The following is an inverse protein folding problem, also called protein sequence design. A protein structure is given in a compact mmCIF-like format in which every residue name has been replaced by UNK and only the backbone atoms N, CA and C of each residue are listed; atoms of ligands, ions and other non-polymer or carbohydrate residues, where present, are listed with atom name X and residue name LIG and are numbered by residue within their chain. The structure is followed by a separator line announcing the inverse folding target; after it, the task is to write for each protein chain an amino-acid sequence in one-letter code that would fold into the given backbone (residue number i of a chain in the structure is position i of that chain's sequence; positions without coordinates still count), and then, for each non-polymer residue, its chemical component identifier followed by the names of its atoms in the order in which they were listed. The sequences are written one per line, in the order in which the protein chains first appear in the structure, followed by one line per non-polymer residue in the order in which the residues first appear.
data_IF_696568640668
#
_entry.id   IF_696568640668
#
_cell.length_a   1.000
_cell.length_b   1.000
_cell.length_c   1.000
_cell.angle_alpha   90.00
_cell.angle_beta   90.00
_cell.angle_gamma   90.00
#
_symmetry.space_group_name_H-M   'P 1'
#
loop_
_entity.id
_entity.type
_entity.pdbx_description
1 polymer ?
#
# COMPACT_ATOMS: atom_id res chain seq x y z
N UNK A 1 14.38 14.85 -17.02
CA UNK A 1 15.08 13.79 -17.69
C UNK A 1 13.84 13.31 -19.14
N UNK A 2 12.54 13.47 -18.52
CA UNK A 2 11.62 12.96 -19.54
C UNK A 2 10.78 13.90 -20.37
N UNK A 3 11.38 15.14 -20.19
CA UNK A 3 11.10 16.65 -20.30
C UNK A 3 9.75 17.06 -20.20
N UNK A 4 9.12 16.29 -18.95
CA UNK A 4 8.04 16.80 -18.20
C UNK A 4 8.80 18.28 -17.34
N UNK A 5 7.65 19.21 -17.36
CA UNK A 5 7.80 20.31 -16.14
C UNK A 5 7.24 20.21 -15.02
N UNK A 6 7.88 19.87 -13.78
CA UNK A 6 7.87 19.25 -12.35
C UNK A 6 7.09 20.36 -11.38
N UNK A 7 6.32 20.22 -10.62
CA UNK A 7 5.82 20.99 -9.70
C UNK A 7 5.64 20.11 -8.05
N UNK A 8 6.65 20.38 -7.43
CA UNK A 8 6.33 19.66 -6.13
C UNK A 8 5.95 20.59 -4.68
N UNK A 9 5.02 19.86 -4.55
CA UNK A 9 4.81 20.57 -3.17
C UNK A 9 4.76 19.24 -1.73
N UNK A 10 5.12 19.99 -0.70
CA UNK A 10 5.55 19.30 0.68
C UNK A 10 5.40 20.37 2.06
N UNK A 11 5.11 20.20 3.02
CA UNK A 11 4.73 20.68 4.18
C UNK A 11 6.01 20.81 4.42
N UNK A 12 7.28 20.87 4.70
CA UNK A 12 8.54 20.94 4.50
C UNK A 12 9.21 21.93 3.82
N UNK A 13 9.20 23.55 4.45
CA UNK A 13 10.21 23.96 3.12
C UNK A 13 11.43 23.61 2.32
N UNK A 14 12.43 22.53 3.50
CA UNK A 14 13.57 22.45 2.82
C UNK A 14 13.23 21.23 2.35
N UNK A 15 12.04 20.88 1.97
CA UNK A 15 12.20 19.21 1.89
C UNK A 15 13.38 19.21 0.56
N UNK A 16 13.44 17.98 0.05
CA UNK A 16 14.75 17.64 -0.84
C UNK A 16 14.57 17.55 -2.47
N UNK A 17 13.01 16.86 -2.53
CA UNK A 17 12.74 16.78 -3.41
C UNK A 17 12.57 18.85 -4.21
N UNK A 18 12.70 19.44 -3.57
CA UNK A 18 12.53 21.07 -4.04
C UNK A 18 13.94 21.21 -4.63
N UNK A 19 14.96 20.56 -4.81
CA UNK A 19 16.28 20.51 -5.46
C UNK A 19 15.69 20.01 -6.66
N UNK A 20 15.00 19.38 -6.72
CA UNK A 20 14.89 18.40 -8.17
C UNK A 20 13.52 18.63 -9.05
N UNK A 21 12.84 19.65 -8.61
CA UNK A 21 11.32 20.18 -9.36
C UNK A 21 11.68 21.30 -9.97
N UNK A 22 11.36 21.90 -10.72
CA UNK A 22 11.50 23.37 -11.88
C UNK A 22 10.48 24.17 -10.69
N UNK A 23 9.49 23.81 -10.12
CA UNK A 23 9.00 24.90 -8.93
C UNK A 23 8.22 23.88 -7.91
N UNK A 24 8.23 24.71 -6.99
CA UNK A 24 7.75 23.95 -5.71
C UNK A 24 7.00 24.89 -5.13
N UNK A 25 5.91 24.25 -4.23
CA UNK A 25 5.06 24.91 -3.12
C UNK A 25 5.46 24.65 -1.92
N UNK A 26 5.68 25.48 -0.63
CA UNK A 26 5.17 25.06 0.78
C UNK A 26 3.75 24.48 1.09
N UNK A 27 3.05 23.61 0.97
CA UNK A 27 1.73 22.81 0.74
C UNK A 27 1.96 21.46 1.47
N UNK A 28 0.80 21.24 2.43
CA UNK A 28 0.74 20.21 3.48
C UNK A 28 0.11 19.47 2.22
N UNK A 29 0.44 18.54 2.23
CA UNK A 29 0.19 16.99 1.06
C UNK A 29 -1.13 16.32 1.55
N UNK A 30 -1.86 16.52 2.51
CA UNK A 30 -2.94 16.11 3.27
C UNK A 30 -4.11 16.95 3.27
N UNK A 31 -3.55 18.42 3.10
CA UNK A 31 -4.33 19.34 2.48
C UNK A 31 -5.04 19.24 1.10
N UNK A 32 -5.94 18.84 0.95
CA UNK A 32 -6.59 18.40 -0.52
C UNK A 32 -7.10 19.99 -1.14
N UNK A 33 -7.37 20.90 -0.67
CA UNK A 33 -7.83 22.69 -0.84
C UNK A 33 -6.60 22.52 -1.50
N UNK A 34 -5.86 23.11 -0.34
CA UNK A 34 -4.54 23.88 -0.85
C UNK A 34 -3.62 23.35 -2.11
N UNK A 35 -3.40 21.90 -2.28
CA UNK A 35 -3.29 21.39 -3.27
C UNK A 35 -3.72 21.18 -4.71
N UNK A 36 -5.52 21.27 -4.22
CA UNK A 36 -6.19 21.68 -5.96
C UNK A 36 -5.88 22.86 -6.00
N UNK A 37 -5.62 24.23 -5.30
CA UNK A 37 -5.41 25.48 -5.57
C UNK A 37 -4.12 25.49 -5.75
N UNK A 38 -3.54 25.26 -5.61
CA UNK A 38 -2.01 25.13 -6.22
C UNK A 38 -1.85 24.08 -7.92
N UNK A 39 -2.47 23.32 -7.50
CA UNK A 39 -2.65 22.63 -9.07
C UNK A 39 -3.32 23.43 -10.03
N UNK A 40 -4.22 23.53 -9.64
CA UNK A 40 -5.49 24.81 -10.67
C UNK A 40 -4.30 25.85 -11.45
N UNK A 41 -3.19 26.35 -10.10
CA UNK A 41 -3.04 28.13 -10.40
C UNK A 41 -1.91 27.97 -11.80
N UNK A 42 -0.95 26.84 -11.64
CA UNK A 42 -0.19 26.19 -12.33
C UNK A 42 -0.47 25.27 -13.83
N UNK A 43 -2.03 24.93 -13.55
CA UNK A 43 -2.60 24.60 -14.61
C UNK A 43 -1.88 23.26 -15.24
N UNK A 44 -1.83 21.97 -14.32
CA UNK A 44 -1.30 20.97 -14.50
C UNK A 44 -2.05 20.00 -15.46
N UNK A 45 -1.14 19.06 -15.67
CA UNK A 45 -1.73 17.97 -16.62
C UNK A 45 -2.09 16.66 -16.33
N UNK A 46 -1.02 16.61 -15.28
CA UNK A 46 -1.11 15.48 -14.26
C UNK A 46 -0.44 15.18 -13.23
N UNK A 47 -1.06 14.56 -12.10
CA UNK A 47 -0.92 14.46 -10.60
C UNK A 47 -0.73 13.39 -10.18
N UNK A 48 0.64 12.94 -9.19
CA UNK A 48 0.97 11.30 -8.36
C UNK A 48 1.33 11.67 -7.36
N UNK A 49 0.98 10.66 -6.15
CA UNK A 49 2.32 10.72 -5.35
C UNK A 49 2.56 9.06 -5.73
N UNK A 50 4.06 9.45 -5.43
CA UNK A 50 4.76 7.61 -5.54
C UNK A 50 4.69 6.47 -4.16
N UNK A 51 5.49 6.92 -2.89
CA UNK A 51 5.50 5.71 -2.06
C UNK A 51 5.08 6.09 -0.81
N UNK A 52 3.88 7.22 -0.58
CA UNK A 52 3.78 7.74 0.54
C UNK A 52 2.40 7.49 0.82
N UNK A 53 1.43 7.12 1.23
CA UNK A 53 0.03 6.74 2.12
C UNK A 53 -0.80 8.22 2.11
N UNK A 54 -0.13 9.15 2.86
CA UNK A 54 -0.49 10.41 3.18
C UNK A 54 -0.94 11.20 1.50
N UNK A 55 -0.25 11.04 0.50
CA UNK A 55 -0.71 11.81 -0.59
C UNK A 55 -1.97 11.07 -1.38
N UNK A 56 -2.10 10.03 -1.46
CA UNK A 56 -2.89 9.42 -2.08
C UNK A 56 -4.24 10.12 -2.56
N UNK A 57 -5.06 10.35 -0.97
CA UNK A 57 -6.31 11.09 -0.99
C UNK A 57 -6.69 12.47 -1.72
N UNK A 58 -5.32 12.81 -1.48
CA UNK A 58 -5.26 14.33 -2.25
C UNK A 58 -5.06 13.99 -3.58
N UNK A 59 -4.16 13.61 -4.34
CA UNK A 59 -3.64 12.91 -5.69
C UNK A 59 -4.67 13.13 -6.52
N UNK A 60 -5.45 11.88 -5.98
CA UNK A 60 -7.11 11.46 -5.96
C UNK A 60 -8.03 12.59 -6.34
N UNK A 61 -8.19 13.42 -5.51
CA UNK A 61 -9.30 14.70 -5.16
C UNK A 61 -8.77 15.44 -6.42
N UNK A 62 -6.95 15.75 -6.33
CA UNK A 62 -7.07 16.63 -7.52
C UNK A 62 -7.05 16.49 -8.69
N UNK A 63 -6.80 15.36 -9.13
CA UNK A 63 -7.39 14.68 -10.26
C UNK A 63 -8.80 14.59 -10.68
N UNK A 64 -9.84 14.08 -9.66
CA UNK A 64 -11.05 14.25 -9.52
C UNK A 64 -11.03 15.80 -10.46
N UNK A 65 -11.33 16.59 -9.26
CA UNK A 65 -11.61 18.22 -9.23
C UNK A 65 -10.84 18.62 -10.91
N UNK A 66 -10.12 18.47 -10.96
CA UNK A 66 -9.33 18.70 -12.85
C UNK A 66 -9.84 18.01 -13.49
N UNK A 67 -10.37 16.99 -13.56
CA UNK A 67 -10.57 16.16 -14.79
C UNK A 67 -9.41 15.29 -15.49
N UNK A 68 -8.34 15.11 -14.66
CA UNK A 68 -7.19 14.55 -14.67
C UNK A 68 -7.00 12.79 -14.83
N UNK A 69 -6.21 12.39 -15.44
CA UNK A 69 -6.48 10.43 -15.30
C UNK A 69 -6.18 10.57 -14.02
N UNK A 70 -6.59 9.68 -12.94
CA UNK A 70 -6.61 9.29 -11.62
C UNK A 70 -7.05 8.40 -10.42
N UNK A 71 -7.07 8.16 -9.77
CA UNK A 71 -7.71 7.07 -9.19
C UNK A 71 -8.61 7.93 -8.65
N UNK A 72 -9.90 7.17 -8.70
CA UNK A 72 -11.18 7.38 -8.43
C UNK A 72 -11.21 7.64 -7.04
N UNK A 73 -11.89 9.18 -5.83
CA UNK A 73 -11.50 9.64 -4.94
C UNK A 73 -12.46 8.52 -3.52
N UNK A 74 -13.78 8.51 -4.20
CA UNK A 74 -13.91 7.08 -3.60
C UNK A 74 -13.01 5.69 -3.75
N UNK A 75 -12.71 4.99 -3.97
CA UNK A 75 -11.85 4.14 -4.55
C UNK A 75 -10.52 4.71 -3.16
N UNK A 76 -9.75 5.56 -3.21
CA UNK A 76 -8.64 5.77 -2.42
C UNK A 76 -9.20 5.91 -1.25
N UNK A 77 -10.47 6.55 -0.72
CA UNK A 77 -11.15 6.57 0.45
C UNK A 77 -11.32 5.30 0.99
N UNK A 78 -11.80 4.34 0.45
CA UNK A 78 -12.12 2.25 0.37
C UNK A 78 -10.55 2.16 0.57
N UNK A 79 -10.00 2.05 0.23
CA UNK A 79 -8.50 1.89 0.37
C UNK A 79 -7.61 2.15 1.58
N UNK A 80 -7.81 3.27 2.05
CA UNK A 80 -7.43 4.39 3.25
C UNK A 80 -7.97 3.39 4.74
N UNK A 81 -9.17 2.49 4.46
CA UNK A 81 -9.51 1.75 5.53
C UNK A 81 -9.67 0.64 5.46
N UNK A 82 -8.61 -0.14 6.24
CA UNK A 82 -7.95 -1.72 6.34
C UNK A 82 -9.38 -2.27 6.81
N UNK A 83 -10.56 -2.22 7.50
CA UNK A 83 -11.30 -3.35 7.65
C UNK A 83 -12.58 -3.22 6.75
N UNK A 84 -12.95 -1.70 5.62
CA UNK A 84 -13.83 -1.72 4.10
C UNK A 84 -12.71 -2.46 3.29
N UNK A 85 -11.02 -2.58 2.99
CA UNK A 85 -10.93 -3.13 2.42
C UNK A 85 -10.89 -5.11 2.71
N UNK A 86 -10.91 -4.97 4.10
CA UNK A 86 -11.06 -6.66 3.99
C UNK A 86 -12.85 -7.47 4.27
N UNK A 87 -13.60 -6.28 4.36
CA UNK A 87 -14.60 -6.52 3.94
C UNK A 87 -15.32 -6.65 2.70
N UNK A 88 -14.66 -5.68 1.85
CA UNK A 88 -14.60 -5.76 0.61
C UNK A 88 -14.05 -7.19 -0.39
N UNK A 89 -13.21 -7.36 0.43
CA UNK A 89 -11.91 -8.58 -0.11
C UNK A 89 -13.19 -10.10 -0.30
N UNK A 90 -13.42 -10.22 1.24
CA UNK A 90 -14.34 -11.37 1.62
C UNK A 90 -15.23 -11.56 1.10
N UNK A 91 -16.58 -10.42 1.07
CA UNK A 91 -17.39 -10.16 -0.06
C UNK A 91 -17.82 -11.04 -1.47
N UNK A 92 -16.35 -10.42 -2.08
CA UNK A 92 -15.90 -10.73 -3.20
C UNK A 92 -15.48 -11.99 -3.54
N UNK A 93 -14.73 -13.12 -2.35
CA UNK A 93 -14.49 -14.30 -2.26
C UNK A 93 -12.80 -14.38 -2.94
N UNK A 94 -12.17 -13.35 -2.35
CA UNK A 94 -10.84 -13.01 -3.09
C UNK A 94 -9.93 -13.77 -2.32
N UNK A 95 -9.86 -13.71 -0.88
CA UNK A 95 -8.93 -14.55 -0.02
C UNK A 95 -9.62 -15.67 0.85
N UNK A 96 -9.21 -15.96 1.50
CA UNK A 96 -9.70 -17.18 2.41
C UNK A 96 -9.76 -16.40 4.23
N UNK A 97 -9.61 -15.43 4.06
CA UNK A 97 -10.23 -14.68 5.72
C UNK A 97 -12.08 -14.97 5.73
N UNK A 98 -11.89 -15.27 7.41
CA UNK A 98 -13.46 -16.00 7.48
C UNK A 98 -13.50 -14.71 8.54
N UNK A 99 -13.30 -13.89 9.28
CA UNK A 99 -13.36 -13.20 10.05
C UNK A 99 -12.91 -11.43 10.05
N UNK A 100 -13.42 -11.09 10.03
CA UNK A 100 -12.92 -9.08 10.17
C UNK A 100 -14.23 -8.39 10.88
N UNK A 101 -13.66 -7.47 11.92
CA UNK A 101 -14.60 -6.31 12.93
C UNK A 101 -14.03 -5.48 12.94
N UNK A 102 -14.52 -4.29 12.42
CA UNK A 102 -14.50 -2.91 12.92
C UNK A 102 -14.95 -2.91 13.74
N UNK A 103 -13.70 -1.89 15.21
CA UNK A 103 -14.20 -1.90 16.50
C UNK A 103 -13.94 0.22 16.43
N UNK A 104 -14.36 0.52 17.62
CA UNK A 104 -14.19 1.65 17.92
C UNK A 104 -14.81 2.13 19.47
N UNK A 105 -14.67 3.16 19.79
CA UNK A 105 -14.72 3.54 21.64
C UNK A 105 -15.94 3.30 21.94
N UNK A 106 -17.01 3.13 21.55
CA UNK A 106 -18.30 2.52 22.00
C UNK A 106 -18.32 0.78 21.78
N UNK A 107 -17.59 -0.04 20.69
CA UNK A 107 -18.04 -1.19 20.99
C UNK A 107 -17.83 -1.60 22.36
N UNK A 108 -18.66 -2.74 22.06
CA UNK A 108 -19.17 -3.68 23.38
C UNK A 108 -17.99 -4.74 23.06
N UNK A 109 -16.33 -4.52 23.49
CA UNK A 109 -15.13 -5.72 23.09
C UNK A 109 -15.82 -7.19 24.07
N UNK A 110 -16.31 -6.96 25.15
CA UNK A 110 -16.68 -7.89 25.89
C UNK A 110 -17.85 -9.03 25.37
N UNK A 111 -18.57 -8.64 24.67
CA UNK A 111 -19.80 -9.41 23.85
C UNK A 111 -18.84 -9.87 22.93
N UNK A 112 -18.12 -8.70 21.94
CA UNK A 112 -17.02 -9.15 20.86
C UNK A 112 -16.06 -10.57 21.14
N UNK A 113 -15.53 -10.20 22.20
CA UNK A 113 -14.07 -11.32 22.53
C UNK A 113 -15.17 -12.77 22.52
N UNK A 114 -16.42 -13.13 22.77
CA UNK A 114 -17.36 -14.18 22.87
C UNK A 114 -17.30 -14.64 21.38
N UNK A 115 -17.20 -13.82 20.44
CA UNK A 115 -17.92 -14.82 18.79
C UNK A 115 -16.13 -14.87 18.11
N UNK A 116 -14.91 -13.90 18.60
CA UNK A 116 -13.69 -13.97 17.79
C UNK A 116 -13.34 -15.21 18.35
N UNK A 117 -13.03 -16.14 17.45
CA UNK A 117 -12.12 -17.09 16.95
C UNK A 117 -10.42 -16.73 17.20
N UNK A 118 -9.93 -17.28 18.28
CA UNK A 118 -7.95 -16.70 18.33
C UNK A 118 -7.39 -18.07 17.91
N UNK A 119 -5.95 -17.44 17.44
CA UNK A 119 -5.52 -16.31 17.71
C UNK A 119 -5.95 -15.00 16.57
N UNK A 120 -5.77 -14.04 17.01
CA UNK A 120 -6.54 -12.58 15.60
C UNK A 120 -5.20 -11.39 15.73
N UNK A 121 -5.28 -10.65 14.43
CA UNK A 121 -4.37 -9.53 14.71
C UNK A 121 -5.49 -8.09 14.83
N UNK A 122 -5.00 -7.21 15.88
CA UNK A 122 -5.71 -6.20 16.23
C UNK A 122 -4.83 -5.10 15.87
N UNK A 123 -5.17 -4.23 14.80
CA UNK A 123 -4.85 -2.94 14.05
C UNK A 123 -5.35 -1.77 13.88
N UNK A 124 -5.12 -0.54 13.82
CA UNK A 124 -5.40 0.63 13.01
C UNK A 124 -6.10 0.84 11.98
N UNK A 125 -7.28 0.97 11.85
CA UNK A 125 -7.72 0.80 10.24
C UNK A 125 -6.86 1.99 9.35
N UNK A 126 -6.68 2.44 10.03
CA UNK A 126 -5.40 4.09 8.68
C UNK A 126 -4.38 3.78 9.04
N UNK A 127 -3.40 3.24 9.66
CA UNK A 127 -2.22 2.63 10.46
C UNK A 127 -1.14 2.30 8.79
N UNK A 128 -0.28 2.34 9.56
CA UNK A 128 0.88 2.17 8.21
C UNK A 128 2.24 1.75 9.09
N UNK A 129 3.22 0.80 8.87
CA UNK A 129 4.43 0.30 8.96
C UNK A 129 3.99 -0.40 10.45
N UNK A 130 3.20 -1.26 10.48
CA UNK A 130 2.88 -2.04 11.73
C UNK A 130 2.56 -1.10 13.25
N UNK A 131 2.82 0.02 12.86
CA UNK A 131 1.92 1.19 13.94
C UNK A 131 1.13 0.76 14.76
N UNK A 132 0.94 0.28 16.28
CA UNK A 132 -0.34 0.13 16.86
C UNK A 132 -1.11 -1.28 16.42
N UNK A 133 -0.10 -2.46 15.61
CA UNK A 133 -0.70 -3.57 15.57
C UNK A 133 -0.40 -4.33 16.76
N UNK A 134 -1.40 -5.28 16.61
CA UNK A 134 -0.91 -6.22 18.00
C UNK A 134 -1.48 -7.61 17.67
N UNK A 135 -0.89 -8.78 18.22
CA UNK A 135 -1.12 -10.22 18.03
C UNK A 135 -1.93 -10.87 19.19
N UNK A 136 -3.06 -11.20 19.84
CA UNK A 136 -4.23 -11.74 20.31
C UNK A 136 -4.41 -12.43 20.29
N UNK A 137 -3.78 -13.55 21.35
CA UNK A 137 -4.36 -14.98 21.59
C UNK A 137 -4.89 -15.38 22.38
N UNK A 138 -5.62 -14.80 23.36
CA UNK A 138 -7.05 -14.89 24.04
C UNK A 138 -7.65 -13.40 24.13
N UNK A 139 -9.24 -14.23 24.85
CA UNK A 139 -10.18 -13.16 25.18
C UNK A 139 -9.83 -11.74 26.05
N UNK A 140 -8.75 -11.94 27.06
CA UNK A 140 -8.30 -11.19 28.13
C UNK A 140 -7.83 -9.92 27.72
N UNK A 141 -6.36 -9.84 26.54
CA UNK A 141 -6.01 -9.06 26.17
C UNK A 141 -6.76 -8.29 25.50
N UNK A 142 -7.63 -8.56 24.57
CA UNK A 142 -8.28 -8.39 23.07
C UNK A 142 -8.77 -6.65 23.45
N UNK A 143 -9.17 -6.11 24.89
CA UNK A 143 -9.80 -4.90 25.08
C UNK A 143 -8.37 -3.73 24.75
N UNK A 144 -7.22 -4.30 25.98
CA UNK A 144 -6.17 -3.28 25.79
C UNK A 144 -5.40 -3.44 24.65
N UNK A 145 -5.15 -4.36 23.33
CA UNK A 145 -5.02 -4.40 22.46
C UNK A 145 -6.01 -3.31 21.45
N UNK A 146 -7.33 -3.19 21.16
CA UNK A 146 -8.35 -2.71 21.01
C UNK A 146 -8.00 -0.91 21.37
N UNK A 147 -7.86 -0.48 22.61
CA UNK A 147 -7.69 0.85 22.72
C UNK A 147 -6.77 1.13 22.34
N UNK A 148 -5.51 0.47 22.47
CA UNK A 148 -3.76 0.21 21.88
C UNK A 148 -4.34 0.68 20.16
N UNK A 149 -4.61 0.04 19.40
CA UNK A 149 -5.06 0.55 18.15
C UNK A 149 -6.00 1.22 17.80
N UNK A 150 -7.18 1.75 18.50
CA UNK A 150 -7.58 2.95 18.53
C UNK A 150 -7.28 4.13 18.58
N UNK A 151 -6.29 4.06 19.48
CA UNK A 151 -5.63 5.23 20.13
C UNK A 151 -4.20 5.53 18.89
N UNK A 152 -4.20 4.73 17.99
CA UNK A 152 -3.04 4.64 16.68
C UNK A 152 -3.50 5.30 15.93
N UNK A 153 -4.88 5.19 15.90
CA UNK A 153 -5.63 5.62 14.41
C UNK A 153 -5.98 7.16 14.25
N UNK A 154 -5.90 7.56 13.24
CA UNK A 154 -6.36 9.05 12.60
C UNK A 154 -7.99 9.09 12.77
N UNK A 155 -8.74 8.47 12.30
CA UNK A 155 -10.28 7.89 12.41
C UNK A 155 -10.95 7.53 13.69
N UNK A 156 -9.86 6.96 14.34
CA UNK A 156 -10.46 6.24 15.80
C UNK A 156 -11.24 5.17 16.01
N UNK A 157 -10.76 4.26 14.94
CA UNK A 157 -10.99 3.04 14.15
C UNK A 157 -9.82 2.01 14.01
N UNK A 158 -10.43 0.50 14.84
CA UNK A 158 -9.20 -0.25 14.91
C UNK A 158 -10.26 -1.68 13.97
N UNK A 159 -9.17 -2.88 13.60
CA UNK A 159 -9.81 -3.62 12.68
C UNK A 159 -9.01 -5.30 13.76
N UNK A 160 -10.39 -5.96 13.99
CA UNK A 160 -9.72 -6.93 14.51
C UNK A 160 -9.92 -8.32 13.13
N UNK A 161 -9.09 -9.26 12.76
CA UNK A 161 -8.73 -9.89 11.49
C UNK A 161 -8.02 -11.13 12.33
N UNK A 162 -8.82 -12.39 11.54
CA UNK A 162 -7.76 -13.93 11.75
C UNK A 162 -6.63 -13.81 11.80
N UNK A 163 -5.55 -13.88 12.64
CA UNK A 163 -3.87 -13.67 12.52
C UNK A 163 -3.55 -15.31 11.80
N UNK A 164 -3.53 -14.96 10.46
CA UNK A 164 -2.40 -15.30 9.70
C UNK A 164 -0.95 -15.75 9.88
N UNK A 165 -1.10 -17.55 9.84
CA UNK A 165 0.66 -17.71 10.08
C UNK A 165 0.94 -17.82 8.27
N UNK A 166 1.99 -17.21 8.02
CA UNK A 166 2.79 -18.06 6.73
C UNK A 166 4.12 -17.53 6.26
N UNK A 167 4.83 -17.34 4.87
CA UNK A 167 5.70 -16.60 4.64
C UNK A 167 5.12 -15.11 3.81
N UNK A 168 5.58 -14.31 4.06
CA UNK A 168 5.35 -12.92 3.73
C UNK A 168 5.80 -12.31 1.82
N UNK A 169 4.88 -12.06 1.60
CA UNK A 169 5.41 -11.27 0.31
C UNK A 169 4.50 -10.31 -0.21
N UNK A 170 5.52 -9.29 -1.31
CA UNK A 170 4.58 -8.35 -2.15
C UNK A 170 4.32 -8.63 -3.04
N UNK A 171 3.28 -8.07 -3.81
CA UNK A 171 3.33 -7.45 -5.34
C UNK A 171 3.23 -6.08 -5.49
N UNK A 172 3.81 -5.72 -6.64
CA UNK A 172 3.94 -4.15 -6.83
C UNK A 172 3.17 -4.73 -8.59
N UNK A 173 2.07 -3.37 -8.74
CA UNK A 173 1.05 -3.39 -9.92
C UNK A 173 0.89 -2.05 -10.21
N UNK A 174 0.50 -2.27 -11.39
CA UNK A 174 -0.04 -0.68 -12.28
C UNK A 174 -0.93 -0.78 -13.13
N UNK A 175 -2.28 -0.23 -12.88
CA UNK A 175 -3.28 -0.56 -13.08
C UNK A 175 -3.30 0.84 -14.08
N UNK A 176 -3.71 0.52 -15.46
CA UNK A 176 -3.63 1.61 -16.78
C UNK A 176 -5.09 1.49 -17.03
N UNK A 177 -5.92 2.47 -17.41
CA UNK A 177 -7.29 2.48 -17.78
C UNK A 177 -7.95 1.23 -17.35
N UNK A 178 -7.75 0.92 -16.21
CA UNK A 178 -8.65 -0.57 -15.19
C UNK A 178 -8.28 -1.35 -15.82
N UNK A 179 -7.01 -1.57 -16.01
CA UNK A 179 -6.31 -2.61 -16.82
C UNK A 179 -5.12 -3.23 -16.07
N UNK A 180 -5.05 -4.38 -15.10
CA UNK A 180 -4.51 -4.60 -14.13
C UNK A 180 -2.62 -5.36 -15.01
N UNK A 181 -1.98 -4.67 -14.37
CA UNK A 181 -0.61 -5.16 -14.96
C UNK A 181 0.24 -5.37 -13.60
N UNK A 182 0.35 -6.44 -13.46
CA UNK A 182 1.33 -7.25 -12.16
C UNK A 182 2.31 -7.15 -12.60
N UNK A 183 3.72 -6.48 -11.92
CA UNK A 183 4.81 -6.20 -12.42
C UNK A 183 5.99 -7.05 -11.67
N UNK A 184 5.43 -7.39 -10.34
CA UNK A 184 6.72 -8.60 -9.72
C UNK A 184 5.80 -8.59 -9.11
N UNK A 185 6.30 -10.18 -8.03
CA UNK A 185 5.87 -10.71 -6.80
C UNK A 185 7.46 -10.87 -5.97
N UNK A 186 7.13 -10.29 -4.93
CA UNK A 186 8.37 -10.46 -4.21
C UNK A 186 9.00 -11.21 -2.91
N UNK A 187 9.40 -12.30 -2.36
CA UNK A 187 9.59 -12.28 -1.22
C UNK A 187 10.05 -11.21 -0.26
N UNK A 188 9.66 -11.33 0.98
CA UNK A 188 9.78 -10.18 1.74
C UNK A 188 9.98 -11.09 3.02
N UNK A 189 11.16 -10.62 3.05
CA UNK A 189 12.56 -10.89 4.68
C UNK A 189 11.99 -9.99 5.65
N UNK A 190 11.02 -10.48 6.70
CA UNK A 190 10.90 -10.23 7.67
C UNK A 190 11.65 -10.22 9.22
N UNK A 191 11.98 -9.08 10.59
CA UNK A 191 11.77 -9.98 11.53
C UNK A 191 11.14 -11.17 12.50
N UNK A 192 11.90 -11.54 13.43
CA UNK A 192 10.90 -12.46 14.30
C UNK A 192 10.07 -11.52 15.10
N UNK A 193 8.90 -12.18 15.65
CA UNK A 193 7.74 -11.69 16.57
C UNK A 193 8.97 -10.49 17.71
N UNK A 194 8.13 -10.50 18.16
CA UNK A 194 7.39 -9.36 18.49
C UNK A 194 7.08 -8.36 17.29
N UNK A 195 8.05 -7.95 16.44
CA UNK A 195 8.24 -6.82 15.66
C UNK A 195 7.54 -6.30 14.32
N UNK A 196 7.17 -7.53 13.36
CA UNK A 196 7.07 -7.77 12.39
C UNK A 196 7.57 -6.85 11.73
N UNK A 197 9.02 -6.27 11.59
CA UNK A 197 9.85 -5.02 10.48
C UNK A 197 9.93 -5.99 9.70
N UNK A 198 10.26 -4.68 8.02
CA UNK A 198 11.01 -5.55 7.10
C UNK A 198 12.19 -5.51 7.08
N UNK A 199 12.67 -6.40 6.42
CA UNK A 199 14.40 -6.68 6.36
C UNK A 199 14.54 -6.36 5.52
N UNK A 200 13.66 -6.53 4.42
CA UNK A 200 14.03 -6.34 2.81
C UNK A 200 13.60 -7.36 1.87
N UNK A 201 13.44 -7.10 0.52
CA UNK A 201 12.52 -7.94 -0.50
C UNK A 201 13.19 -8.54 -1.60
N UNK A 202 13.22 -9.13 -2.24
CA UNK A 202 14.02 -10.13 -3.45
C UNK A 202 12.91 -10.67 -4.46
N UNK A 203 13.43 -10.46 -5.74
CA UNK A 203 12.69 -10.97 -6.85
C UNK A 203 14.01 -11.65 -7.72
N UNK A 204 13.26 -12.66 -8.16
CA UNK A 204 12.32 -13.61 -8.28
C UNK A 204 11.96 -13.82 -7.15
N UNK A 205 10.54 -14.23 -6.57
CA UNK A 205 9.74 -14.76 -5.19
C UNK A 205 10.86 -15.82 -4.66
N UNK A 206 10.98 -16.66 -5.43
CA UNK A 206 11.28 -18.05 -5.39
C UNK A 206 10.05 -19.11 -4.98
N UNK A 207 8.62 -18.68 -5.48
CA UNK A 207 7.74 -19.51 -5.38
C UNK A 207 7.72 -20.37 -6.50
N UNK A 208 7.16 -21.84 -6.63
CA UNK A 208 6.85 -22.61 -7.55
C UNK A 208 5.94 -21.55 -8.90
N UNK A 209 5.75 -21.69 -9.94
CA UNK A 209 5.22 -21.37 -10.80
C UNK A 209 3.82 -21.38 -10.72
N UNK A 210 3.25 -22.35 -10.38
CA UNK A 210 1.41 -22.68 -9.99
C UNK A 210 1.75 -21.74 -8.67
N UNK A 211 1.79 -21.41 -7.64
CA UNK A 211 1.78 -20.92 -6.66
C UNK A 211 1.92 -19.38 -6.72
N UNK A 212 2.72 -18.94 -7.66
CA UNK A 212 3.25 -17.35 -8.17
C UNK A 212 2.22 -17.07 -9.03
N UNK A 213 1.37 -18.03 -10.36
CA UNK A 213 0.57 -17.82 -10.54
C UNK A 213 -1.05 -17.33 -9.68
N UNK A 214 -1.18 -18.17 -9.10
CA UNK A 214 -2.42 -18.47 -7.90
C UNK A 214 -2.28 -16.50 -7.41
N UNK A 215 -1.03 -16.14 -6.79
CA UNK A 215 -0.64 -14.79 -6.28
C UNK A 215 -0.63 -14.02 -7.29
N UNK A 216 -0.83 -14.06 -8.38
CA UNK A 216 -1.03 -12.68 -9.64
C UNK A 216 -2.15 -12.72 -9.81
N UNK A 217 -2.89 -14.11 -9.85
CA UNK A 217 -4.94 -13.93 -9.85
C UNK A 217 -5.52 -13.59 -8.64
N UNK A 218 -4.95 -13.75 -7.21
CA UNK A 218 -5.89 -12.80 -6.20
C UNK A 218 -4.92 -11.62 -6.50
N UNK A 219 -3.49 -11.43 -6.40
CA UNK A 219 -3.87 -9.89 -6.82
C UNK A 219 -4.34 -9.04 -7.91
N UNK A 220 -4.78 -9.27 -9.07
CA UNK A 220 -5.41 -9.10 -10.03
C UNK A 220 -6.93 -9.15 -9.76
N UNK A 221 -7.32 -9.87 -8.85
CA UNK A 221 -9.05 -9.66 -8.05
C UNK A 221 -9.43 -8.89 -6.95
N UNK A 222 -7.81 -8.80 -6.55
CA UNK A 222 -8.56 -7.94 -5.34
C UNK A 222 -8.09 -6.38 -5.66
N UNK A 223 -7.56 -6.16 -6.91
CA UNK A 223 -7.54 -4.61 -7.50
C UNK A 223 -8.82 -4.61 -7.99
N UNK A 224 -9.61 -5.31 -8.97
CA UNK A 224 -10.83 -5.37 -9.32
C UNK A 224 -12.02 -5.34 -8.76
N UNK A 225 -11.90 -6.13 -7.53
CA UNK A 225 -13.24 -6.25 -6.57
C UNK A 225 -12.83 -4.71 -5.74
N UNK A 226 -11.75 -4.50 -5.23
CA UNK A 226 -11.83 -2.95 -4.26
C UNK A 226 -12.27 -1.71 -5.99
N UNK A 227 -12.15 -2.21 -7.09
CA UNK A 227 -12.30 -1.02 -8.04
C UNK A 227 -10.93 0.50 -8.37
N UNK A 228 -10.33 -0.44 -7.89
CA UNK A 228 -9.04 0.41 -8.52
C UNK A 228 -8.70 0.42 -10.37
N UNK A 229 -8.81 1.66 -10.52
CA UNK A 229 -9.29 2.02 -11.94
C UNK A 229 -7.73 2.37 -12.15
N UNK A 230 -6.48 2.84 -11.50
CA UNK A 230 -5.78 3.64 -11.95
C UNK A 230 -4.41 3.81 -10.88
N UNK A 231 -3.19 3.66 -11.75
CA UNK A 231 -2.15 3.95 -10.70
C UNK A 231 -1.56 3.01 -10.67
N UNK A 232 -0.59 3.09 -9.21
CA UNK A 232 0.48 1.95 -8.82
C UNK A 232 -0.50 1.70 -7.62
N UNK A 233 -0.66 0.23 -7.08
CA UNK A 233 -0.53 -0.51 -6.36
C UNK A 233 0.54 -1.82 -5.54
N UNK A 234 0.55 -1.32 -4.32
CA UNK A 234 1.55 -2.42 -3.67
C UNK A 234 0.61 -3.04 -2.97
N UNK A 235 0.89 -4.31 -3.02
CA UNK A 235 -0.10 -5.51 -1.84
C UNK A 235 0.81 -6.35 -1.07
N UNK A 236 0.68 -6.69 0.19
CA UNK A 236 1.54 -7.32 1.13
C UNK A 236 0.24 -8.49 1.33
N UNK A 237 0.76 -9.58 0.99
CA UNK A 237 0.28 -11.09 1.19
C UNK A 237 1.40 -12.09 2.23
N UNK A 238 0.45 -13.05 2.84
CA UNK A 238 0.85 -14.34 3.45
C UNK A 238 0.19 -15.48 2.57
N UNK A 239 1.43 -16.23 2.13
CA UNK A 239 1.13 -17.65 1.82
C UNK A 239 1.87 -18.43 3.12
N UNK A 240 -0.04 -19.18 3.53
CA UNK A 240 0.22 -20.21 4.34
C UNK A 240 1.05 -21.77 4.33
N UNK A 241 1.17 -22.60 4.93
CA UNK A 241 2.06 -23.33 4.95
C UNK A 241 0.98 -24.96 3.98
N UNK A 242 -0.19 -24.38 3.47
CA UNK A 242 -1.21 -25.16 2.76
C UNK A 242 -1.28 -24.31 1.24
N UNK A 243 -0.74 -23.37 1.13
CA UNK A 243 -0.76 -22.76 0.28
C UNK A 243 -1.84 -21.56 -0.29
N UNK A 244 -2.37 -21.55 0.79
CA UNK A 244 -3.55 -20.88 0.65
C UNK A 244 -2.96 -18.78 0.27
N UNK A 245 -3.27 -18.47 0.00
CA UNK A 245 -2.44 -16.80 -0.11
C UNK A 245 -3.62 -15.89 0.50
N UNK A 246 -3.25 -14.88 1.57
CA UNK A 246 -4.04 -14.00 2.43
C UNK A 246 -3.52 -12.62 2.35
N UNK A 247 -4.27 -11.27 1.48
CA UNK A 247 -3.86 -10.13 1.49
C UNK A 247 -3.88 -9.85 2.99
N UNK A 248 -3.02 -8.86 3.17
CA UNK A 248 -2.65 -8.38 4.23
C UNK A 248 -3.04 -6.63 4.16
N UNK A 249 -2.12 -6.12 3.37
CA UNK A 249 -2.53 -5.05 3.25
C UNK A 249 -2.29 -4.23 1.91
N UNK A 250 -2.86 -3.01 1.34
CA UNK A 250 -3.31 -2.62 0.28
C UNK A 250 -2.78 -1.18 0.65
N UNK A 251 -1.63 -0.65 -0.63
CA UNK A 251 -1.59 0.51 -0.73
C UNK A 251 -1.97 1.00 -2.42
N UNK A 252 -2.33 2.16 -2.36
CA UNK A 252 -2.84 2.60 -3.95
C UNK A 252 -1.58 3.57 -4.53
N UNK A 253 -0.68 3.43 -4.03
CA UNK A 253 0.54 3.60 -3.79
C UNK A 253 1.64 2.85 -4.69
N UNK A 254 3.08 3.11 -4.98
CA UNK A 254 3.98 2.30 -5.25
C UNK A 254 4.89 1.85 -3.81
N UNK A 255 5.21 0.76 -3.45
CA UNK A 255 6.09 -0.06 -2.67
C UNK A 255 6.91 1.13 -2.41
N UNK A 256 7.52 1.49 -0.80
CA UNK A 256 8.43 1.89 -0.13
C UNK A 256 10.09 0.82 -0.66
N UNK A 257 10.82 1.24 0.25
CA UNK A 257 11.94 0.42 0.43
C UNK A 257 12.54 -0.15 -0.90
N UNK A 258 12.81 0.48 -1.97
CA UNK A 258 13.51 0.70 -3.09
C UNK A 258 12.72 -0.43 -4.13
N UNK A 259 11.70 -0.25 -3.67
CA UNK A 259 10.60 -1.36 -4.74
C UNK A 259 10.46 -0.80 -6.42
N UNK A 260 10.05 0.53 -6.51
CA UNK A 260 9.59 1.16 -7.63
C UNK A 260 11.18 1.34 -7.64
N UNK A 261 11.86 2.21 -7.57
CA UNK A 261 13.38 2.90 -8.39
C UNK A 261 14.53 1.81 -8.45
N UNK A 262 14.18 0.75 -7.88
CA UNK A 262 15.92 0.10 -7.50
C UNK A 262 15.04 -1.69 -8.03
N UNK A 263 14.10 -2.07 -6.97
CA UNK A 263 13.91 -4.07 -7.53
C UNK A 263 13.35 -3.97 -8.88
N UNK A 264 11.80 -3.57 -9.16
CA UNK A 264 11.12 -3.68 -10.04
C UNK A 264 12.12 -3.69 -11.69
N UNK A 265 12.67 -1.90 -12.00
CA UNK A 265 13.40 -1.76 -12.87
C UNK A 265 14.54 -2.84 -13.37
N UNK A 266 15.11 -3.66 -11.81
CA UNK A 266 16.32 -4.28 -12.25
C UNK A 266 16.06 -5.81 -12.17
N UNK A 267 15.09 -6.06 -11.51
CA UNK A 267 14.08 -7.02 -11.86
C UNK A 267 13.84 -7.79 -12.87
N UNK A 268 13.17 -6.51 -13.88
CA UNK A 268 11.80 -6.80 -14.62
C UNK A 268 12.64 -6.13 -16.23
N UNK A 269 13.37 -4.90 -16.18
CA UNK A 269 13.51 -4.08 -17.02
C UNK A 269 12.46 -3.16 -17.14
N UNK A 270 11.71 -2.86 -16.67
CA UNK A 270 10.88 -2.14 -16.36
C UNK A 270 10.68 -0.65 -15.52
N UNK A 271 11.15 0.44 -17.13
CA UNK A 271 11.08 1.78 -15.89
C UNK A 271 9.54 2.13 -15.18
N UNK A 272 9.75 1.61 -14.15
CA UNK A 272 8.38 1.62 -13.29
C UNK A 272 8.20 3.38 -12.81
N UNK A 273 8.97 3.79 -12.77
CA UNK A 273 8.80 5.66 -12.16
C UNK A 273 8.29 5.71 -13.26
N UNK A 274 9.15 5.55 -14.45
CA UNK A 274 9.04 6.78 -15.60
C UNK A 274 7.09 6.03 -16.40
N UNK A 275 7.00 4.88 -16.14
CA UNK A 275 5.54 4.54 -16.64
C UNK A 275 4.64 4.64 -15.59
N UNK A 276 4.60 5.14 -14.23
CA UNK A 276 3.66 5.75 -13.30
C UNK A 276 3.69 7.40 -13.73
N UNK A 277 4.66 7.79 -13.99
CA UNK A 277 4.64 9.62 -14.77
C UNK A 277 3.77 9.54 -16.00
N UNK A 278 4.44 8.99 -17.00
CA UNK A 278 2.99 8.37 -18.15
C UNK A 278 1.57 7.99 -18.21
N UNK A 279 1.48 7.46 -17.27
CA UNK A 279 0.10 7.14 -16.53
C UNK A 279 -0.66 8.37 -15.88
N UNK A 280 0.37 8.69 -15.27
CA UNK A 280 -0.60 10.37 -14.79
C UNK A 280 -0.95 11.53 -16.04
N UNK A 281 -0.27 11.42 -16.84
CA UNK A 281 -0.12 12.61 -17.77
C UNK A 281 -1.26 12.07 -18.96
N UNK A 282 -1.29 10.45 -19.45
CA UNK A 282 -1.94 9.82 -20.37
C UNK A 282 -0.80 9.40 -21.62
N UNK A 283 0.21 9.27 -21.21
CA UNK A 283 1.19 9.29 -22.09
C UNK A 283 1.37 7.66 -22.68
N UNK A 284 1.76 7.21 -23.69
CA UNK A 284 2.16 5.67 -24.20
C UNK A 284 2.97 5.04 -23.08
N UNK A 285 3.11 3.93 -22.72
CA UNK A 285 3.60 3.35 -21.88
C UNK A 285 4.62 2.21 -22.25
N UNK A 286 5.53 1.41 -21.94
CA UNK A 286 6.13 0.05 -22.32
C UNK A 286 6.22 -0.13 -21.19
N UNK A 287 5.51 -1.54 -21.14
CA UNK A 287 5.61 -2.57 -19.82
C UNK A 287 6.04 -3.71 -20.44
N UNK A 288 7.23 -3.52 -21.38
CA UNK A 288 7.97 -5.28 -22.09
C UNK A 288 9.27 -5.20 -20.81
N UNK A 289 8.99 -6.41 -20.47
CA UNK A 289 9.74 -7.37 -19.54
C UNK A 289 11.02 -7.22 -20.26
N UNK A 290 12.37 -6.46 -20.54
CA UNK A 290 13.42 -6.66 -20.92
C UNK A 290 14.25 -7.79 -20.23
N UNK A 291 15.25 -7.29 -19.50
CA UNK A 291 16.42 -8.35 -18.78
C UNK A 291 16.27 -8.69 -17.38
N UNK A 292 15.79 -9.67 -17.00
CA UNK A 292 15.48 -10.36 -15.59
C UNK A 292 16.71 -10.30 -14.77
N UNK A 293 16.71 -9.75 -13.58
CA UNK A 293 18.00 -9.97 -12.76
C UNK A 293 17.61 -10.39 -11.26
N UNK A 294 18.37 -11.18 -11.10
CA UNK A 294 18.00 -11.74 -9.63
C UNK A 294 18.58 -10.32 -8.63
N UNK A 295 16.81 -9.51 -7.87
CA UNK A 295 17.51 -8.36 -7.25
C UNK A 295 17.13 -9.01 -5.85
N UNK A 296 17.76 -8.29 -4.67
CA UNK A 296 18.12 -8.36 -3.42
C UNK A 296 18.10 -6.64 -2.99
N UNK A 297 17.38 -6.48 -1.86
CA UNK A 297 17.44 -5.41 -0.82
C UNK A 297 17.32 -5.73 0.94
N UNK A 298 18.43 -5.26 1.46
CA UNK A 298 18.72 -5.50 2.62
C UNK A 298 18.60 -3.95 3.41
N UNK A 299 17.50 -4.27 4.68
CA UNK A 299 17.77 -2.71 5.58
C UNK A 299 18.49 -3.13 6.76
N UNK A 300 19.12 -2.02 7.00
CA UNK A 300 20.47 -2.24 7.94
C UNK A 300 19.72 -1.22 9.37
N UNK A 301 20.41 -1.98 10.20
CA UNK A 301 19.98 -1.12 11.65
C UNK A 301 21.06 -1.46 12.06
N UNK A 302 21.69 -0.17 12.82
CA UNK A 302 22.78 -0.11 13.73
C UNK A 302 22.12 0.56 14.92
N UNK A 303 22.85 0.43 16.36
CA UNK A 303 23.53 1.07 17.30
C UNK A 303 23.39 2.49 16.75
N UNK A 304 22.95 3.39 18.14
CA UNK A 304 23.57 4.42 17.84
C UNK A 304 24.91 4.91 17.87
N UNK A 305 25.15 5.52 16.59
CA UNK A 305 26.72 5.92 16.45
C UNK A 305 26.82 6.50 15.22
N UNK A 306 28.05 6.85 14.83
CA UNK A 306 28.77 7.69 13.72
C UNK A 306 28.82 6.53 12.60
N UNK A 307 28.41 6.62 11.24
CA UNK A 307 28.17 5.62 10.82
C UNK A 307 29.50 6.47 9.28
#
# INVERSE_FOLDING_TARGET
LMGYEVYAVDADPNAIGFKHADHFGVVNIVDERACLEYARNHQIDGVLTAATDYGVLTAAYVAQEMKLPGLKYEVAQLIKNKYQVRKCLYENHVDDTEQAYEVHKDTNIEELAQKIVYPVMVKPCDGSGSRGASRVDNAEDLKEACEYAIAGSITNRAEIETFITGREYGAESLVIDGEVHVLGVMQKWMTKPPYYAELGHSIPSNLKPEVEEKVKKCVMNAIKALGVNFGSVNMDMLISEDGKVYIIDIGARMGGNMIGPCIIPYGTGIDYMAAMIQNAVGDPIDLKVKDKYAVATKLLAFDSGIV
#
